data_IF_676005623715
#
_entry.id   IF_676005623715
#
_cell.length_a   1.000
_cell.length_b   1.000
_cell.length_c   1.000
_cell.angle_alpha   90.00
_cell.angle_beta   90.00
_cell.angle_gamma   90.00
#
_symmetry.space_group_name_H-M   'P 1'
#
loop_
_entity.id
_entity.type
_entity.pdbx_description
1 polymer ?
#
# COMPACT_ATOMS: atom_id res chain seq x y z
N UNK A 1 -6.03 4.92 -5.65
CA UNK A 1 -4.89 5.22 -6.69
C UNK A 1 -6.16 5.70 -8.07
N UNK A 2 -6.45 6.70 -8.68
CA UNK A 2 -7.01 6.88 -9.71
C UNK A 2 -6.57 6.66 -11.11
N UNK A 3 -6.25 5.14 -11.36
CA UNK A 3 -5.72 4.59 -12.11
C UNK A 3 -6.79 4.67 -13.62
N UNK A 4 -7.88 4.70 -13.31
CA UNK A 4 -8.19 5.05 -14.83
C UNK A 4 -8.38 5.81 -15.55
N UNK A 5 -7.88 7.12 -15.16
CA UNK A 5 -7.67 8.38 -15.74
C UNK A 5 -6.82 8.86 -16.93
N UNK A 6 -7.10 9.37 -17.92
CA UNK A 6 -5.84 10.15 -18.90
C UNK A 6 -4.56 10.83 -18.49
N UNK A 7 -4.72 11.68 -17.75
CA UNK A 7 -4.05 12.68 -17.18
C UNK A 7 -3.90 12.86 -15.39
N UNK A 8 -2.31 13.40 -15.18
CA UNK A 8 -2.26 13.80 -14.19
C UNK A 8 -3.39 14.66 -12.88
N UNK A 9 -3.38 15.22 -14.25
CA UNK A 9 -4.59 16.55 -13.23
C UNK A 9 -6.10 16.14 -12.61
N UNK A 10 -6.38 15.17 -13.91
CA UNK A 10 -7.51 14.22 -14.18
C UNK A 10 -7.71 13.56 -12.62
N UNK A 11 -6.65 12.83 -12.38
CA UNK A 11 -6.41 11.53 -11.45
C UNK A 11 -6.20 12.42 -9.84
N UNK A 12 -5.53 14.05 -10.39
CA UNK A 12 -5.62 14.82 -8.58
C UNK A 12 -7.09 15.34 -8.62
N UNK A 13 -7.80 15.55 -9.69
CA UNK A 13 -9.61 16.01 -9.63
C UNK A 13 -9.86 15.09 -8.77
N UNK A 14 -10.40 13.80 -9.67
CA UNK A 14 -10.60 12.53 -8.73
C UNK A 14 -10.20 11.86 -7.40
N UNK A 15 -9.12 11.82 -6.73
CA UNK A 15 -8.82 11.91 -6.01
C UNK A 15 -8.81 13.12 -4.81
N UNK A 16 -9.50 14.81 -4.98
CA UNK A 16 -10.05 15.44 -4.19
C UNK A 16 -11.24 15.03 -4.21
N UNK A 17 -12.11 14.56 -4.86
CA UNK A 17 -13.85 14.55 -4.77
C UNK A 17 -13.66 13.06 -4.69
N UNK A 18 -12.63 12.10 -4.28
CA UNK A 18 -12.71 11.22 -3.05
C UNK A 18 -13.07 11.54 -1.92
N UNK A 19 -11.90 12.46 -1.93
CA UNK A 19 -11.57 12.67 -0.10
C UNK A 19 -12.82 13.43 0.32
N UNK A 20 -13.62 14.34 -0.38
CA UNK A 20 -14.53 15.29 0.24
C UNK A 20 -15.94 14.39 0.28
N UNK A 21 -16.15 13.07 -0.96
CA UNK A 21 -17.30 12.18 -0.24
C UNK A 21 -16.97 10.95 0.85
N UNK A 22 -15.35 10.82 0.96
CA UNK A 22 -15.25 10.05 2.29
C UNK A 22 -15.60 11.05 3.41
N UNK A 23 -15.18 11.92 3.34
CA UNK A 23 -15.39 12.83 4.50
C UNK A 23 -16.83 12.94 4.62
N UNK A 24 -17.79 13.24 3.73
CA UNK A 24 -19.24 13.15 4.12
C UNK A 24 -19.84 11.69 4.72
N UNK A 25 -19.40 10.98 4.42
CA UNK A 25 -19.77 9.46 4.56
C UNK A 25 -19.42 9.38 6.30
N UNK A 26 -17.77 9.77 6.27
CA UNK A 26 -17.90 9.91 8.43
C UNK A 26 -18.25 10.80 8.77
N UNK A 27 -18.46 12.14 8.31
CA UNK A 27 -19.24 12.84 9.13
C UNK A 27 -20.70 12.20 9.23
N UNK A 28 -21.39 11.78 8.24
CA UNK A 28 -22.87 11.06 8.53
C UNK A 28 -22.88 9.50 9.27
N UNK A 29 -21.70 9.36 9.17
CA UNK A 29 -21.82 7.88 10.55
C UNK A 29 -21.28 8.63 12.13
N UNK A 30 -21.57 10.08 12.07
CA UNK A 30 -20.91 10.42 13.90
C UNK A 30 -19.35 10.48 13.60
N UNK A 31 -18.62 9.88 12.79
CA UNK A 31 -17.47 9.92 12.79
C UNK A 31 -16.25 11.16 12.14
N UNK A 32 -17.34 12.19 12.19
CA UNK A 32 -17.15 13.11 11.24
C UNK A 32 -15.96 14.36 11.99
N UNK A 33 -15.30 13.98 13.28
CA UNK A 33 -14.81 14.50 14.34
C UNK A 33 -13.49 14.19 13.90
N UNK A 34 -13.20 14.14 12.49
CA UNK A 34 -11.80 13.53 12.04
C UNK A 34 -10.96 14.81 12.25
N UNK A 35 -10.12 14.22 13.15
CA UNK A 35 -8.66 14.84 12.85
C UNK A 35 -7.85 14.08 11.81
N UNK A 36 -6.96 14.68 11.16
CA UNK A 36 -6.11 14.50 10.41
C UNK A 36 -5.12 13.73 10.87
N UNK A 37 -4.61 12.64 10.64
CA UNK A 37 -3.18 11.83 10.85
C UNK A 37 -2.20 13.00 10.34
N UNK A 38 -1.08 12.02 10.46
CA UNK A 38 0.40 12.92 10.51
C UNK A 38 0.76 13.17 8.85
N UNK A 39 0.35 12.32 7.66
CA UNK A 39 0.25 12.47 6.51
C UNK A 39 -0.90 12.93 5.78
N UNK A 40 -2.11 13.58 6.44
CA UNK A 40 -2.90 13.83 6.33
C UNK A 40 -4.44 13.31 5.61
N UNK A 41 -4.32 11.71 5.89
CA UNK A 41 -5.06 11.34 5.92
C UNK A 41 -6.34 11.59 6.92
N UNK A 42 -7.61 10.98 7.19
CA UNK A 42 -8.52 11.12 8.14
C UNK A 42 -8.34 9.89 9.13
N UNK A 43 -8.45 9.96 10.57
CA UNK A 43 -7.80 9.44 11.57
C UNK A 43 -9.78 8.82 12.41
N UNK A 44 -10.50 8.09 11.49
CA UNK A 44 -11.74 7.80 12.32
C UNK A 44 -11.38 6.55 13.17
N UNK A 45 -12.58 7.09 14.66
CA UNK A 45 -12.03 5.65 15.58
C UNK A 45 -13.06 4.34 14.61
N UNK A 46 -12.07 3.78 14.18
CA UNK A 46 -12.89 2.11 13.80
C UNK A 46 -12.82 1.09 14.34
N UNK A 47 -13.91 -0.08 14.33
CA UNK A 47 -13.25 -0.83 15.21
C UNK A 47 -12.44 -2.19 14.75
N UNK A 48 -12.22 -1.81 13.25
CA UNK A 48 -11.59 -3.06 12.45
C UNK A 48 -11.09 -2.49 11.20
N UNK A 49 -9.87 -2.90 10.52
CA UNK A 49 -9.32 -3.01 9.60
C UNK A 49 -10.02 -2.90 8.24
N UNK A 50 -10.57 -3.91 8.19
CA UNK A 50 -11.82 -4.29 7.26
C UNK A 50 -12.97 -2.80 7.07
N UNK A 51 -13.26 -2.58 8.03
CA UNK A 51 -14.39 -1.05 8.62
C UNK A 51 -13.65 -0.11 7.61
N UNK A 52 -12.19 0.16 7.95
CA UNK A 52 -11.70 1.04 7.12
C UNK A 52 -11.76 0.69 5.50
N UNK A 53 -11.29 -0.36 5.10
CA UNK A 53 -11.38 -0.78 3.47
C UNK A 53 -12.65 -0.66 3.31
N UNK A 54 -14.06 -0.87 3.57
CA UNK A 54 -14.97 -0.95 2.93
C UNK A 54 -15.82 0.65 3.24
N UNK A 55 -15.39 1.50 3.83
CA UNK A 55 -15.59 3.01 4.05
C UNK A 55 -14.96 3.60 2.87
N UNK A 56 -13.87 3.12 2.81
CA UNK A 56 -12.99 3.41 1.31
C UNK A 56 -13.83 3.18 -0.19
N UNK A 57 -14.38 1.89 -0.08
CA UNK A 57 -14.80 1.54 -1.06
C UNK A 57 -16.30 1.75 -1.72
N UNK A 58 -16.82 2.35 -0.16
CA UNK A 58 -18.15 2.88 -0.36
C UNK A 58 -18.04 4.27 -0.91
N UNK A 59 -17.04 5.03 -0.51
CA UNK A 59 -16.74 6.23 -1.19
C UNK A 59 -16.19 6.35 -2.54
N UNK A 60 -15.46 5.13 -2.78
CA UNK A 60 -15.42 5.15 -4.60
C UNK A 60 -16.79 5.10 -5.21
N UNK A 61 -17.52 3.58 -5.03
CA UNK A 61 -19.08 3.62 -5.27
C UNK A 61 -19.82 4.92 -5.55
N UNK A 62 -19.85 5.74 -4.31
CA UNK A 62 -20.78 6.65 -4.33
C UNK A 62 -20.21 8.03 -5.10
N UNK A 63 -18.66 8.33 -5.59
CA UNK A 63 -18.15 9.07 -6.42
C UNK A 63 -18.37 8.58 -7.93
N UNK A 64 -18.74 7.05 -8.12
CA UNK A 64 -19.22 6.67 -9.40
C UNK A 64 -20.78 6.55 -9.45
N UNK A 65 -21.34 6.76 -8.29
CA UNK A 65 -22.82 6.95 -8.43
C UNK A 65 -23.01 8.99 -9.07
N UNK A 66 -22.48 9.56 -8.32
CA UNK A 66 -22.93 10.90 -8.82
C UNK A 66 -22.18 11.42 -10.50
N UNK A 67 -21.29 10.07 -10.40
CA UNK A 67 -20.61 10.50 -11.93
C UNK A 67 -20.73 9.21 -12.88
N UNK A 68 -21.78 8.59 -12.96
CA UNK A 68 -22.12 7.51 -13.42
C UNK A 68 -21.51 7.04 -15.51
N UNK A 69 -20.81 8.49 -16.00
CA UNK A 69 -20.30 8.75 -17.19
C UNK A 69 -19.00 8.86 -17.51
N UNK A 70 -18.19 8.80 -15.96
CA UNK A 70 -17.27 9.57 -15.91
C UNK A 70 -15.86 8.64 -16.41
N UNK A 71 -16.29 7.22 -15.95
CA UNK A 71 -15.68 5.71 -16.54
C UNK A 71 -14.54 5.24 -15.42
N UNK A 72 -14.47 6.13 -14.16
CA UNK A 72 -13.55 6.29 -13.67
C UNK A 72 -13.35 5.56 -12.55
N UNK A 73 -11.83 4.77 -12.37
CA UNK A 73 -11.33 3.66 -11.97
C UNK A 73 -10.35 3.87 -10.86
N UNK A 74 -10.91 3.53 -9.62
CA UNK A 74 -9.51 3.55 -8.28
C UNK A 74 -9.33 2.24 -7.73
N UNK A 75 -8.28 1.91 -7.94
CA UNK A 75 -7.47 0.89 -7.22
C UNK A 75 -7.12 1.40 -6.20
N UNK A 76 -7.21 -0.09 -4.84
CA UNK A 76 -6.63 0.20 -3.56
C UNK A 76 -5.32 -0.38 -3.28
N UNK A 77 -4.58 0.32 -2.25
CA UNK A 77 -3.87 -0.10 -1.91
C UNK A 77 -3.17 0.41 -0.38
N UNK A 78 -3.20 -0.31 0.65
CA UNK A 78 -2.83 -0.75 2.08
C UNK A 78 -1.55 -0.98 2.41
N UNK A 79 -1.31 0.15 3.09
CA UNK A 79 0.29 -0.21 4.05
C UNK A 79 -0.09 -0.83 5.64
N UNK A 80 0.65 -1.94 5.44
CA UNK A 80 0.27 -2.38 6.64
C UNK A 80 1.09 -2.46 7.88
N UNK A 81 2.10 -1.83 7.31
CA UNK A 81 3.09 -1.54 8.57
C UNK A 81 3.63 -2.57 9.61
N UNK A 82 3.27 -3.82 9.37
CA UNK A 82 2.97 -5.25 10.35
C UNK A 82 4.21 -5.15 11.56
N UNK A 83 5.25 -4.78 11.38
CA UNK A 83 6.58 -4.57 11.80
C UNK A 83 6.28 -3.67 13.11
N UNK A 84 5.20 -2.52 13.10
CA UNK A 84 4.97 -1.93 14.39
C UNK A 84 4.00 -2.52 15.09
N UNK A 85 3.21 -3.95 14.95
CA UNK A 85 2.41 -4.58 15.64
C UNK A 85 2.78 -6.61 16.17
N UNK A 86 3.86 -6.31 15.42
CA UNK A 86 4.89 -7.78 15.32
C UNK A 86 4.99 -7.90 16.62
N UNK A 87 5.21 -8.96 17.24
CA UNK A 87 5.93 -9.16 19.25
C UNK A 87 6.05 -10.54 18.97
N UNK A 88 7.05 -10.65 20.14
CA UNK A 88 7.61 -12.41 20.34
C UNK A 88 6.65 -12.75 21.28
N UNK A 89 5.99 -13.87 20.69
CA UNK A 89 4.88 -14.77 21.68
C UNK A 89 5.51 -15.35 22.79
N UNK A 90 4.45 -16.29 23.14
CA UNK A 90 5.04 -16.90 24.27
C UNK A 90 6.24 -18.11 24.00
N UNK A 91 6.12 -19.03 23.48
CA UNK A 91 7.48 -19.99 22.51
C UNK A 91 8.13 -19.15 21.56
N UNK A 92 8.32 -17.93 21.66
CA UNK A 92 9.49 -17.12 20.84
C UNK A 92 9.54 -17.03 19.68
N UNK A 93 7.92 -17.48 18.92
CA UNK A 93 8.02 -17.30 17.89
C UNK A 93 7.15 -15.96 17.46
N UNK A 94 7.53 -15.23 16.13
CA UNK A 94 6.59 -13.90 15.74
C UNK A 94 5.08 -14.08 15.94
N UNK A 95 4.51 -13.09 16.65
CA UNK A 95 3.19 -13.14 16.49
C UNK A 95 2.45 -11.76 16.05
N UNK A 96 1.15 -11.38 15.43
CA UNK A 96 0.97 -10.29 15.42
C UNK A 96 0.32 -9.58 16.55
N UNK A 97 -0.27 -8.68 16.64
CA UNK A 97 -1.34 -8.31 17.80
C UNK A 97 -2.04 -6.91 17.07
N UNK A 98 -2.98 -7.27 16.82
CA UNK A 98 -3.99 -5.91 16.06
C UNK A 98 -4.80 -5.79 16.99
N UNK A 99 -4.90 -5.13 18.77
CA UNK A 99 -5.63 -4.42 19.35
C UNK A 99 -4.43 -3.87 20.46
N UNK A 100 -3.06 -3.74 19.78
CA UNK A 100 -1.97 -3.30 20.64
C UNK A 100 -2.28 -2.09 20.79
N UNK A 101 -3.27 -1.05 20.30
CA UNK A 101 -3.36 0.28 20.34
C UNK A 101 -4.97 0.48 21.17
N UNK A 102 -5.48 -0.36 21.33
CA UNK A 102 -6.99 -0.85 22.20
C UNK A 102 -6.64 -0.55 23.93
N UNK A 103 -7.29 0.55 23.98
CA UNK A 103 -7.09 0.63 25.56
C UNK A 103 -7.56 -0.36 26.16
N UNK A 104 -7.17 -0.77 27.35
CA UNK A 104 -7.51 -2.03 28.48
C UNK A 104 -7.30 -3.27 27.87
N UNK A 105 -7.14 -3.28 26.75
CA UNK A 105 -6.79 -4.59 25.49
C UNK A 105 -5.32 -4.79 26.72
N UNK A 106 -5.67 -6.01 26.91
CA UNK A 106 -4.53 -7.07 27.64
C UNK A 106 -3.20 -8.17 26.66
N UNK A 107 -3.10 -7.05 25.95
CA UNK A 107 -2.74 -8.42 24.64
C UNK A 107 -1.72 -9.14 24.62
N UNK A 108 -1.98 -10.87 24.60
CA UNK A 108 -1.19 -11.84 24.91
C UNK A 108 -1.46 -12.50 26.39
N UNK A 109 -2.76 -13.21 25.76
CA UNK A 109 -3.05 -14.30 26.98
C UNK A 109 -4.25 -14.42 28.06
N UNK A 110 -5.06 -14.51 27.40
CA UNK A 110 -6.22 -15.60 27.93
C UNK A 110 -7.25 -15.83 27.08
N UNK A 111 -7.66 -17.10 26.93
CA UNK A 111 -8.69 -18.26 26.12
C UNK A 111 -10.02 -17.36 26.21
N UNK A 112 -11.11 -17.02 25.27
CA UNK A 112 -12.25 -17.20 25.03
C UNK A 112 -12.68 -17.34 23.34
N UNK A 113 -13.73 -17.87 23.12
CA UNK A 113 -13.83 -18.00 21.67
C UNK A 113 -14.54 -16.63 20.60
N UNK A 114 -13.82 -16.35 19.87
CA UNK A 114 -14.41 -15.64 18.91
C UNK A 114 -14.60 -16.10 17.73
N UNK A 115 -15.88 -15.85 16.66
CA UNK A 115 -16.27 -16.54 15.55
C UNK A 115 -15.48 -15.65 14.39
N UNK A 116 -15.04 -15.99 13.35
CA UNK A 116 -14.61 -15.26 11.76
C UNK A 116 -14.91 -16.24 11.15
N UNK A 117 -15.63 -15.86 10.45
CA UNK A 117 -16.40 -16.78 8.99
C UNK A 117 -16.94 -17.92 9.48
N UNK A 118 -17.41 -18.28 10.40
CA UNK A 118 -17.81 -19.09 10.95
C UNK A 118 -17.46 -20.49 11.82
N UNK A 119 -16.14 -19.78 11.86
CA UNK A 119 -14.50 -20.70 12.63
C UNK A 119 -14.57 -20.15 13.79
N UNK A 120 -14.48 -20.65 14.76
CA UNK A 120 -14.31 -20.69 16.17
C UNK A 120 -12.67 -20.62 16.25
N UNK A 121 -12.24 -18.70 16.02
CA UNK A 121 -11.31 -18.82 16.57
C UNK A 121 -11.00 -18.48 18.57
N UNK A 122 -9.77 -19.30 18.96
CA UNK A 122 -9.48 -18.87 20.03
C UNK A 122 -8.98 -17.38 20.18
N UNK A 123 -9.78 -16.70 20.66
CA UNK A 123 -8.94 -15.16 21.35
C UNK A 123 -7.50 -15.40 21.57
N UNK A 124 -6.80 -15.65 20.86
CA UNK A 124 -5.61 -14.84 21.07
C UNK A 124 -5.36 -14.18 20.11
N UNK A 125 -5.61 -13.04 20.63
CA UNK A 125 -5.71 -11.39 20.11
C UNK A 125 -4.35 -11.13 19.97
N UNK A 126 -3.58 -12.31 19.24
CA UNK A 126 -2.27 -12.28 18.56
C UNK A 126 -2.05 -13.36 17.91
N UNK A 127 -2.46 -13.14 16.18
CA UNK A 127 -2.25 -13.55 15.00
C UNK A 127 -1.15 -14.76 14.74
N UNK A 128 -0.98 -15.88 14.63
CA UNK A 128 -0.10 -16.15 14.04
C UNK A 128 0.45 -15.85 12.66
N UNK A 129 1.56 -16.27 12.27
CA UNK A 129 1.98 -15.78 10.92
C UNK A 129 1.13 -16.25 9.48
N UNK A 130 0.41 -17.33 9.61
CA UNK A 130 -0.31 -18.12 8.60
C UNK A 130 -1.69 -17.20 8.45
N UNK A 131 -2.26 -16.95 9.86
CA UNK A 131 -3.26 -16.59 10.10
C UNK A 131 -3.88 -15.23 9.51
N UNK A 132 -2.22 -13.97 9.45
CA UNK A 132 -2.34 -12.68 8.89
C UNK A 132 -2.05 -12.86 7.81
N UNK A 133 -1.35 -14.27 6.81
CA UNK A 133 -1.21 -14.00 5.41
C UNK A 133 -2.44 -13.99 4.57
N UNK A 134 -3.72 -14.88 5.45
CA UNK A 134 -4.86 -15.46 5.33
C UNK A 134 -6.05 -14.20 5.41
N UNK A 135 -5.64 -13.17 6.42
CA UNK A 135 -6.27 -12.10 6.38
C UNK A 135 -6.05 -10.99 5.08
N UNK A 136 -5.00 -11.02 4.55
CA UNK A 136 -4.53 -10.36 3.41
C UNK A 136 -4.93 -10.67 2.01
N UNK A 137 -5.11 -11.74 2.17
CA UNK A 137 -5.08 -12.53 0.88
C UNK A 137 -7.16 -12.58 0.41
N UNK A 138 -7.71 -12.65 2.03
CA UNK A 138 -9.06 -11.94 1.54
C UNK A 138 -9.11 -10.45 1.28
N UNK A 139 -8.23 -9.71 1.99
CA UNK A 139 -8.51 -8.61 1.26
C UNK A 139 -8.02 -8.37 -0.47
N UNK A 140 -7.49 -9.17 -0.62
CA UNK A 140 -7.06 -9.03 -2.24
C UNK A 140 -8.67 -9.66 -2.94
N UNK A 141 -8.84 -10.44 -2.68
CA UNK A 141 -9.66 -11.30 -2.81
C UNK A 141 -11.48 -10.84 -2.99
N UNK A 142 -11.88 -10.28 -1.42
CA UNK A 142 -13.02 -9.28 -1.55
C UNK A 142 -13.11 -8.19 -1.73
N UNK A 143 -11.69 -7.33 -1.53
CA UNK A 143 -11.95 -5.92 -1.50
C UNK A 143 -11.46 -5.66 -2.61
N UNK A 144 -10.37 -6.51 -3.47
CA UNK A 144 -9.65 -6.05 -4.57
C UNK A 144 -8.17 -4.99 -4.64
N UNK A 145 -7.63 -5.59 -2.94
CA UNK A 145 -6.73 -4.55 -2.42
C UNK A 145 -5.94 -5.43 -3.61
N UNK A 146 -5.25 -3.98 -4.41
CA UNK A 146 -4.28 -4.38 -5.40
C UNK A 146 -2.96 -3.93 -5.07
N UNK A 147 -2.31 -3.50 -3.60
CA UNK A 147 -1.12 -3.22 -3.04
C UNK A 147 -1.19 -3.21 -1.77
N UNK A 148 0.10 -4.25 -1.55
CA UNK A 148 0.14 -4.43 0.17
C UNK A 148 1.66 -3.83 0.53
N UNK A 149 1.58 -3.01 1.19
CA UNK A 149 2.95 -1.73 1.70
C UNK A 149 3.26 -3.26 3.06
N UNK A 150 4.15 -3.38 3.06
CA UNK A 150 4.48 -3.87 4.27
C UNK A 150 3.76 -5.30 4.97
N UNK A 151 3.64 -6.39 4.27
CA UNK A 151 2.58 -7.19 5.38
C UNK A 151 2.82 -7.71 5.97
N UNK A 152 4.20 -7.72 6.38
CA UNK A 152 4.73 -8.48 7.67
C UNK A 152 5.62 -8.14 8.14
N UNK A 153 6.51 -8.59 9.14
CA UNK A 153 7.39 -8.48 9.88
C UNK A 153 8.96 -8.40 9.07
N UNK A 154 9.46 -7.48 9.63
CA UNK A 154 10.76 -7.19 8.65
C UNK A 154 11.95 -8.83 8.27
N UNK A 155 11.56 -9.79 9.68
CA UNK A 155 12.08 -10.69 9.88
C UNK A 155 11.44 -11.76 8.83
N UNK A 156 10.03 -11.80 8.85
CA UNK A 156 9.24 -12.87 8.23
C UNK A 156 9.44 -12.64 6.85
N UNK A 157 10.58 -12.81 5.83
CA UNK A 157 11.28 -12.55 4.42
C UNK A 157 10.08 -14.17 3.64
N UNK A 158 10.00 -15.19 4.18
CA UNK A 158 9.54 -16.18 3.55
C UNK A 158 8.11 -16.42 3.70
N UNK A 159 7.24 -16.01 4.59
CA UNK A 159 5.89 -15.21 4.78
C UNK A 159 5.37 -14.28 3.98
N UNK A 160 6.23 -13.37 3.64
CA UNK A 160 6.34 -12.54 2.58
C UNK A 160 6.27 -13.15 1.44
N UNK A 161 7.26 -14.53 1.24
CA UNK A 161 7.21 -14.85 -0.16
C UNK A 161 6.15 -15.78 -0.43
N UNK A 162 5.19 -16.26 0.29
CA UNK A 162 4.31 -17.18 0.69
C UNK A 162 2.78 -16.51 0.00
N UNK A 163 3.01 -14.60 0.67
CA UNK A 163 1.84 -14.01 0.62
C UNK A 163 2.07 -13.60 -1.24
N UNK A 164 2.82 -13.40 -1.52
CA UNK A 164 3.27 -13.09 -3.05
C UNK A 164 3.35 -14.40 -3.88
N UNK A 165 3.40 -15.04 -3.77
CA UNK A 165 3.69 -16.27 -4.23
C UNK A 165 2.17 -16.98 -4.61
N UNK A 166 1.46 -16.75 -3.62
CA UNK A 166 -0.23 -17.34 -3.44
C UNK A 166 -1.14 -15.90 -4.29
N UNK A 167 -0.59 -14.56 -4.35
CA UNK A 167 -1.61 -14.00 -5.41
C UNK A 167 -1.18 -13.65 -6.56
N UNK A 168 0.15 -13.83 -6.92
CA UNK A 168 0.94 -13.91 -8.57
C UNK A 168 0.81 -14.82 -9.17
N UNK A 169 1.35 -15.96 -8.26
CA UNK A 169 2.12 -17.38 -9.28
C UNK A 169 0.46 -17.54 -10.23
N UNK A 170 1.03 -18.02 -11.40
CA UNK A 170 0.32 -18.25 -12.42
C UNK A 170 -0.06 -19.74 -12.33
N UNK A 171 -0.77 -20.69 -12.19
CA UNK A 171 -0.97 -22.30 -12.13
C UNK A 171 -1.24 -22.79 -12.99
N UNK A 172 0.16 -22.91 -13.96
CA UNK A 172 0.05 -23.16 -15.43
C UNK A 172 0.13 -25.15 -15.18
N UNK A 173 -1.13 -25.59 -15.46
CA UNK A 173 -1.00 -27.21 -15.23
C UNK A 173 -0.68 -28.12 -15.89
N UNK A 174 1.02 -27.76 -16.23
CA UNK A 174 1.87 -28.38 -17.24
C UNK A 174 2.68 -27.82 -17.20
N UNK A 175 3.63 -26.70 -17.16
CA UNK A 175 4.50 -26.04 -17.55
C UNK A 175 5.37 -25.35 -16.50
N UNK A 176 6.31 -26.05 -15.76
CA UNK A 176 6.92 -25.71 -14.19
C UNK A 176 8.28 -24.58 -14.59
N UNK A 177 8.24 -23.93 -16.06
CA UNK A 177 8.83 -22.82 -16.38
C UNK A 177 8.12 -21.90 -16.85
N UNK A 178 6.83 -21.65 -16.46
CA UNK A 178 6.35 -20.22 -16.25
C UNK A 178 6.71 -19.04 -15.23
N UNK A 179 7.48 -17.98 -15.56
CA UNK A 179 8.27 -17.38 -15.13
C UNK A 179 7.24 -16.45 -13.94
N UNK A 180 7.29 -16.63 -12.95
CA UNK A 180 6.22 -16.25 -11.84
C UNK A 180 6.48 -14.36 -12.32
N UNK A 181 5.80 -13.71 -12.49
CA UNK A 181 5.62 -12.51 -12.57
C UNK A 181 6.14 -11.31 -11.87
N UNK A 182 7.53 -10.58 -12.20
CA UNK A 182 8.09 -9.67 -11.16
C UNK A 182 7.65 -8.22 -11.53
N UNK A 183 6.94 -7.28 -10.28
CA UNK A 183 7.04 -5.63 -10.58
C UNK A 183 5.88 -5.52 -11.65
N UNK A 184 6.59 -5.03 -12.91
CA UNK A 184 5.89 -4.67 -13.68
C UNK A 184 5.00 -5.65 -14.58
N UNK A 185 5.54 -7.11 -14.48
CA UNK A 185 5.05 -7.88 -15.26
C UNK A 185 3.73 -7.72 -15.41
N UNK A 186 2.61 -8.34 -16.49
CA UNK A 186 1.05 -8.20 -16.73
C UNK A 186 0.20 -9.09 -16.00
N UNK A 187 1.15 -10.57 -15.82
CA UNK A 187 0.73 -11.16 -14.83
C UNK A 187 0.40 -11.24 -13.24
N UNK A 188 1.17 -9.92 -12.96
CA UNK A 188 0.99 -9.77 -11.29
C UNK A 188 -0.29 -9.04 -10.80
N UNK A 189 -0.87 -9.68 -10.17
CA UNK A 189 -2.29 -9.25 -9.92
C UNK A 189 -2.28 -8.23 -9.16
N UNK A 190 -1.56 -8.50 -7.61
CA UNK A 190 -1.04 -7.71 -6.33
C UNK A 190 0.32 -7.26 -6.32
N UNK A 191 0.41 -6.20 -6.10
CA UNK A 191 1.91 -5.53 -5.66
C UNK A 191 2.16 -5.94 -4.19
N UNK A 192 2.58 -6.62 -3.91
CA UNK A 192 3.71 -7.09 -2.65
C UNK A 192 4.95 -6.42 -2.74
N UNK A 193 4.66 -5.01 -1.81
CA UNK A 193 5.75 -3.81 -1.75
C UNK A 193 6.40 -4.00 -0.18
N UNK A 194 7.74 -4.26 -0.21
CA UNK A 194 8.70 -4.35 0.74
C UNK A 194 9.02 -2.25 0.90
N UNK A 195 9.04 -2.02 2.02
CA UNK A 195 9.59 -0.95 2.37
C UNK A 195 10.63 -1.26 3.68
N UNK A 196 10.23 -1.71 5.04
CA UNK A 196 11.05 -1.95 6.33
C UNK A 196 12.00 -2.53 6.12
N UNK A 197 11.99 -3.82 4.68
CA UNK A 197 12.55 -5.00 4.67
C UNK A 197 13.75 -4.41 3.93
N UNK A 198 13.82 -3.28 2.99
CA UNK A 198 14.63 -2.54 2.25
C UNK A 198 15.92 -2.29 3.73
N UNK A 199 15.83 -1.60 4.56
CA UNK A 199 16.58 -1.17 5.74
C UNK A 199 17.30 -2.86 6.22
N UNK A 200 16.99 -3.76 6.23
CA UNK A 200 17.85 -4.88 6.75
C UNK A 200 18.24 -5.91 5.85
N UNK A 201 17.58 -5.79 4.48
CA UNK A 201 18.17 -7.01 3.63
C UNK A 201 18.33 -6.39 2.48
N UNK A 202 18.88 -7.05 1.78
CA UNK A 202 19.69 -6.85 0.40
C UNK A 202 18.90 -7.00 -0.69
N UNK A 203 18.79 -6.30 -1.49
CA UNK A 203 17.35 -6.08 -2.73
C UNK A 203 17.27 -7.35 -3.52
N UNK A 204 18.66 -7.98 -3.77
CA UNK A 204 18.83 -9.46 -4.33
C UNK A 204 18.73 -10.88 -3.48
N UNK A 205 18.71 -10.90 -2.24
CA UNK A 205 17.79 -11.30 -1.10
C UNK A 205 16.48 -11.47 -1.11
N UNK A 206 16.24 -10.23 -1.47
CA UNK A 206 14.81 -10.07 -1.76
C UNK A 206 14.15 -10.93 -2.46
N UNK A 207 14.65 -10.79 -3.86
CA UNK A 207 14.71 -10.72 -5.04
C UNK A 207 14.83 -12.21 -5.17
N UNK A 208 15.95 -13.26 -4.92
CA UNK A 208 15.77 -14.30 -4.84
C UNK A 208 14.15 -14.96 -4.19
N UNK A 209 14.47 -14.68 -2.76
CA UNK A 209 13.45 -14.89 -1.91
C UNK A 209 11.75 -15.05 -2.42
N UNK A 210 12.10 -13.84 -3.47
CA UNK A 210 10.29 -13.59 -3.98
C UNK A 210 9.79 -12.87 -3.05
N UNK A 211 10.36 -12.42 -2.08
CA UNK A 211 9.42 -12.00 -0.78
C UNK A 211 8.56 -10.81 -1.00
N UNK A 212 8.65 -9.76 -2.00
CA UNK A 212 8.14 -8.53 -2.43
C UNK A 212 8.37 -8.63 -4.47
N UNK A 213 7.41 -7.95 -4.79
CA UNK A 213 7.58 -7.73 -6.51
C UNK A 213 7.79 -6.27 -6.84
N UNK A 214 7.45 -5.02 -5.68
CA UNK A 214 7.95 -3.73 -5.54
C UNK A 214 8.50 -3.70 -4.44
N UNK A 215 9.25 -2.57 -4.37
CA UNK A 215 10.27 -1.72 -3.72
C UNK A 215 9.26 0.25 -3.22
N UNK A 216 8.87 0.65 -1.85
CA UNK A 216 9.12 1.39 -1.37
C UNK A 216 10.13 2.11 -1.21
N UNK A 217 10.57 2.64 -1.87
CA UNK A 217 11.73 3.77 -1.83
C UNK A 217 11.99 5.22 -1.00
N UNK A 218 11.77 5.59 0.30
CA UNK A 218 11.90 6.63 0.66
C UNK A 218 13.50 7.25 0.31
N UNK A 219 14.02 8.59 0.21
CA UNK A 219 14.81 8.89 -0.39
C UNK A 219 16.15 9.46 0.93
N UNK A 220 15.27 9.55 1.99
CA UNK A 220 15.63 10.11 3.58
C UNK A 220 16.58 7.68 4.02
N UNK A 221 16.57 7.25 3.49
CA UNK A 221 16.92 6.11 3.54
C UNK A 221 18.25 5.83 3.09
N UNK A 222 18.90 6.98 2.28
CA UNK A 222 20.04 7.00 1.14
C UNK A 222 20.73 8.66 1.89
N UNK A 223 22.11 8.38 2.39
CA UNK A 223 22.36 9.29 2.75
C UNK A 223 22.90 10.51 1.33
N UNK A 224 23.17 10.07 0.20
CA UNK A 224 23.17 10.50 -1.42
C UNK A 224 21.74 10.50 -2.41
N UNK A 225 21.95 11.20 -3.42
CA UNK A 225 20.71 10.98 -4.58
C UNK A 225 21.82 9.89 -5.42
N UNK A 226 22.89 10.08 -5.41
CA UNK A 226 23.72 8.60 -5.97
C UNK A 226 23.79 7.30 -5.52
N UNK A 227 23.16 7.73 -4.32
CA UNK A 227 22.79 5.79 -3.61
C UNK A 227 21.87 5.58 -3.75
N UNK A 228 20.66 6.67 -3.71
CA UNK A 228 19.35 6.15 -3.90
C UNK A 228 19.50 5.93 -5.50
N UNK A 229 19.83 6.28 -6.73
CA UNK A 229 19.91 5.91 -7.56
C UNK A 229 20.56 4.43 -7.93
N UNK A 230 21.73 4.34 -7.29
CA UNK A 230 22.02 2.90 -7.62
C UNK A 230 20.97 1.63 -7.21
N UNK A 231 20.02 1.87 -5.80
CA UNK A 231 19.11 0.94 -5.48
C UNK A 231 17.95 1.07 -6.69
N UNK A 232 18.10 2.29 -7.11
CA UNK A 232 16.96 2.26 -8.22
C UNK A 232 17.29 1.19 -9.79
N UNK A 233 18.34 1.56 -9.71
CA UNK A 233 19.44 0.59 -10.85
C UNK A 233 19.24 -0.72 -10.56
N UNK A 234 19.48 -0.97 -9.36
CA UNK A 234 19.32 -2.43 -9.27
C UNK A 234 18.22 -3.07 -8.88
N UNK A 235 16.87 -2.52 -8.50
CA UNK A 235 15.36 -2.58 -8.50
C UNK A 235 15.46 -3.07 -9.76
N UNK A 236 15.78 -1.87 -10.74
CA UNK A 236 15.00 -2.19 -12.60
C UNK A 236 15.67 -3.79 -12.87
N UNK A 237 16.92 -3.81 -12.38
CA UNK A 237 17.61 -5.06 -13.13
C UNK A 237 17.18 -6.25 -12.74
N UNK A 238 16.80 -6.02 -11.45
CA UNK A 238 15.83 -7.25 -10.63
C UNK A 238 14.44 -7.85 -11.24
N UNK A 239 14.09 -6.43 -12.04
CA UNK A 239 12.84 -6.63 -12.31
C UNK A 239 11.86 -6.14 -11.31
N UNK A 240 12.24 -5.79 -10.42
CA UNK A 240 11.02 -5.12 -9.09
C UNK A 240 10.54 -3.71 -9.73
N UNK A 241 8.91 -3.34 -9.54
CA UNK A 241 8.75 -1.96 -9.71
C UNK A 241 9.05 -1.07 -8.44
N UNK A 242 9.13 0.29 -8.54
CA UNK A 242 9.01 0.96 -7.92
C UNK A 242 7.93 2.13 -7.39
N UNK A 243 7.74 2.36 -6.05
CA UNK A 243 7.04 3.33 -5.49
C UNK A 243 8.30 4.45 -4.91
N UNK A 244 7.67 5.42 -4.89
CA UNK A 244 8.72 7.18 -4.46
C UNK A 244 7.59 7.09 -3.05
N UNK A 245 8.38 7.35 -2.71
CA UNK A 245 7.37 8.19 -1.04
C UNK A 245 8.20 8.93 -0.17
N UNK A 246 7.45 10.13 0.32
CA UNK A 246 7.68 10.35 1.41
C UNK A 246 7.73 10.30 2.97
N UNK A 247 8.62 10.78 3.82
CA UNK A 247 8.37 10.82 5.30
C UNK A 247 7.27 11.69 5.59
N UNK A 248 6.65 11.76 6.30
CA UNK A 248 5.82 12.89 7.74
C UNK A 248 6.88 13.71 8.03
N UNK A 249 6.44 14.92 8.10
CA UNK A 249 7.12 16.24 8.43
C UNK A 249 8.02 16.49 7.73
N UNK A 250 7.57 16.75 6.28
CA UNK A 250 8.63 17.04 5.20
C UNK A 250 7.70 18.11 4.41
N UNK A 251 8.00 19.50 5.31
CA UNK A 251 7.05 20.58 4.75
C UNK A 251 7.82 21.05 2.90
N UNK A 252 7.12 21.78 2.17
CA UNK A 252 7.71 22.35 1.61
C UNK A 252 8.90 21.29 0.42
N UNK A 253 8.97 20.41 1.01
CA UNK A 253 10.15 19.66 -0.02
C UNK A 253 9.43 18.55 -1.18
N UNK A 254 9.68 18.99 -2.51
CA UNK A 254 9.58 18.30 -3.97
C UNK A 254 10.01 17.84 -4.50
N UNK A 255 11.39 17.69 -3.79
CA UNK A 255 12.65 16.24 -4.32
C UNK A 255 12.41 15.37 -4.61
N UNK A 256 11.25 14.74 -3.85
CA UNK A 256 10.97 13.49 -4.41
C UNK A 256 10.25 13.08 -5.54
N UNK A 257 9.01 14.57 -6.02
CA UNK A 257 8.28 14.79 -7.23
C UNK A 257 9.50 14.52 -8.11
N UNK A 258 10.16 15.13 -8.09
CA UNK A 258 10.96 15.46 -9.27
C UNK A 258 12.15 14.54 -9.77
N UNK A 259 12.56 13.49 -8.43
CA UNK A 259 13.06 12.47 -8.60
C UNK A 259 12.62 11.23 -9.44
N UNK A 260 10.88 11.15 -8.55
CA UNK A 260 9.89 9.84 -9.20
C UNK A 260 9.58 9.87 -10.44
N UNK A 261 9.22 11.36 -11.36
CA UNK A 261 9.66 11.51 -12.84
C UNK A 261 10.73 11.31 -12.93
N UNK A 262 11.99 11.85 -13.00
CA UNK A 262 13.04 11.67 -13.47
C UNK A 262 13.67 9.95 -12.98
N UNK A 263 13.54 9.42 -12.71
CA UNK A 263 13.29 8.23 -12.77
C UNK A 263 12.53 7.49 -13.38
N UNK A 264 11.13 8.07 -13.85
CA UNK A 264 10.24 7.27 -14.13
C UNK A 264 9.79 5.83 -13.86
N UNK A 265 9.58 6.19 -12.32
CA UNK A 265 9.00 4.89 -11.76
C UNK A 265 6.97 4.54 -11.49
N UNK A 266 6.10 5.16 -12.47
CA UNK A 266 4.75 5.30 -12.66
C UNK A 266 4.02 5.48 -11.83
N UNK A 267 4.73 5.57 -10.25
CA UNK A 267 3.43 5.48 -8.86
C UNK A 267 4.45 6.36 -7.68
N UNK A 268 3.64 6.98 -7.33
CA UNK A 268 3.90 7.71 -6.01
C UNK A 268 3.53 7.38 -4.82
N UNK A 269 4.14 7.65 -3.56
CA UNK A 269 2.88 7.98 -2.30
C UNK A 269 3.49 8.84 -1.53
N UNK A 270 2.70 10.36 -1.89
CA UNK A 270 3.31 11.69 -1.66
C UNK A 270 2.29 12.26 -0.02
N UNK A 271 1.56 11.06 0.29
CA UNK A 271 1.02 11.69 1.89
C UNK A 271 -0.48 11.97 1.10
N UNK A 272 -1.71 12.84 1.66
CA UNK A 272 -3.05 12.94 1.80
C UNK A 272 -3.14 14.14 0.99
N UNK A 273 -3.75 14.04 -0.23
CA UNK A 273 -4.16 15.36 -1.36
C UNK A 273 -4.40 16.36 -0.80
N UNK A 274 -4.82 16.34 0.67
CA UNK A 274 -5.37 17.99 0.94
C UNK A 274 -4.50 18.14 2.54
N UNK A 275 -3.33 17.79 2.71
CA UNK A 275 -2.65 17.82 3.73
C UNK A 275 -1.82 18.58 3.16
N UNK A 276 -1.02 19.99 4.05
CA UNK A 276 -0.25 21.34 3.79
C UNK A 276 1.02 20.37 2.82
N UNK A 277 1.94 19.45 3.11
CA UNK A 277 3.34 18.77 2.15
C UNK A 277 2.24 17.81 1.43
N UNK A 278 1.77 17.18 0.88
CA UNK A 278 0.59 16.43 0.09
C UNK A 278 0.43 17.70 -0.78
N UNK A 279 -0.22 18.44 -0.77
CA UNK A 279 -0.68 19.70 -1.80
C UNK A 279 0.74 19.84 -2.37
N UNK A 280 1.60 20.61 -1.80
CA UNK A 280 3.04 21.18 -2.61
C UNK A 280 3.23 20.02 -3.69
N UNK A 281 3.60 18.95 -2.90
CA UNK A 281 3.95 18.02 -3.76
C UNK A 281 2.99 17.54 -4.97
N UNK A 282 1.73 16.96 -5.26
CA UNK A 282 0.51 16.90 -5.70
C UNK A 282 0.53 18.23 -6.78
N UNK A 283 0.96 19.47 -6.40
CA UNK A 283 0.76 20.30 -7.16
C UNK A 283 1.70 20.66 -8.44
N UNK A 284 3.37 20.36 -7.61
CA UNK A 284 4.66 19.55 -8.48
C UNK A 284 4.14 18.88 -9.68
N UNK A 285 3.89 17.90 -9.44
CA UNK A 285 3.28 16.83 -10.10
C UNK A 285 2.63 17.38 -10.87
N UNK A 286 1.83 17.90 -11.00
CA UNK A 286 0.72 18.54 -11.67
C UNK A 286 1.22 19.51 -12.80
N UNK A 287 2.08 20.39 -11.74
CA UNK A 287 2.79 21.22 -12.99
C UNK A 287 3.70 20.96 -13.94
N UNK A 288 4.08 19.50 -13.75
CA UNK A 288 5.07 18.65 -14.76
C UNK A 288 4.12 18.03 -15.76
N UNK A 289 3.00 17.73 -15.64
CA UNK A 289 1.83 17.14 -16.75
C UNK A 289 1.42 18.43 -17.65
N UNK A 290 2.02 18.47 -18.66
CA UNK A 290 1.87 19.26 -19.29
C UNK A 290 1.15 18.62 -20.74
N UNK A 291 0.75 19.94 -21.96
CA UNK A 291 0.35 19.04 -23.04
C UNK A 291 1.53 19.28 -23.83
N UNK A 292 2.35 19.17 -23.42
CA UNK A 292 4.01 19.41 -24.13
C UNK A 292 3.80 17.68 -24.77
N UNK A 293 4.32 17.31 -26.06
CA UNK A 293 4.85 15.66 -26.35
C UNK A 293 5.54 15.23 -25.55
N UNK A 294 6.97 15.87 -24.86
CA UNK A 294 7.82 15.14 -23.93
C UNK A 294 7.58 15.30 -22.56
N UNK A 295 6.44 15.99 -22.31
CA UNK A 295 5.85 15.67 -20.88
C UNK A 295 5.93 14.08 -20.65
N UNK A 296 5.69 13.55 -18.96
CA UNK A 296 5.41 12.67 -18.71
C UNK A 296 4.05 11.94 -19.22
N UNK A 297 3.93 10.94 -19.67
CA UNK A 297 2.34 10.37 -19.49
C UNK A 297 2.19 9.89 -18.07
N UNK A 298 0.70 9.91 -18.13
CA UNK A 298 0.19 9.36 -17.18
C UNK A 298 0.39 8.06 -17.00
N UNK A 299 1.09 7.02 -15.82
CA UNK A 299 0.64 5.79 -15.96
C UNK A 299 -0.35 4.94 -15.79
N UNK A 300 -1.49 5.59 -15.21
CA UNK A 300 -2.44 4.92 -15.24
C UNK A 300 -2.90 3.72 -14.89
N UNK A 301 -3.45 2.25 -15.67
CA UNK A 301 -3.64 1.19 -15.13
C UNK A 301 -1.97 0.38 -15.39
N UNK A 302 -1.15 1.00 -16.06
CA UNK A 302 0.11 0.39 -15.62
C UNK A 302 0.89 1.13 -15.07
N UNK A 303 0.66 1.47 -13.99
CA UNK A 303 1.08 2.20 -12.89
C UNK A 303 2.44 1.57 -12.15
N UNK A 304 2.46 0.16 -12.60
CA UNK A 304 3.76 -0.98 -12.02
C UNK A 304 4.99 -1.01 -13.10
N UNK A 305 4.90 -0.30 -14.07
CA UNK A 305 6.07 -0.28 -14.88
C UNK A 305 7.18 1.16 -14.74
#
# INVERSE_FOLDING_TARGET
MPIGCVSFHDAMRWGAELNLVLRDLLDAKGLGHVNRGAVGGFAPQLNSTEEAIVIVKDAIAKVKEVHPSSGISFGLGVHVAAHAFATVGVDGDVVYNLDKWVAGSKGLNKGGYGSFNGRLHAHLLSYDRDEVVDILREWCRQHQVMTIIDPVDIKDIKIACTLNRSENEVVDAGNSDAADGVGGDPSVKVQVVGHAFLQHTKLETLHEERACNTILLHLSQYGTVTAAVQAVVQARVLGLSIIVGCDAGTVDDVFPVDFAVGIGCGQVKMGGLLSAEGVVRYNRLAGLSTDDPRAPSYAGATFRR
#
